data_IF_150042272582
#
_entry.id   IF_150042272582
#
_cell.length_a   1.000
_cell.length_b   1.000
_cell.length_c   1.000
_cell.angle_alpha   90.00
_cell.angle_beta   90.00
_cell.angle_gamma   90.00
#
_symmetry.space_group_name_H-M   'P 1'
#
loop_
_entity.id
_entity.type
_entity.pdbx_description
1 polymer ?
#
# COMPACT_ATOMS: atom_id res chain seq x y z
N UNK A 1 24.44 -4.86 51.48
CA UNK A 1 23.37 -6.44 51.71
C UNK A 1 22.15 -6.40 51.05
N UNK A 2 21.97 -7.10 49.98
CA UNK A 2 20.77 -7.40 49.51
C UNK A 2 19.52 -7.81 50.36
N UNK A 3 18.50 -6.86 50.24
CA UNK A 3 16.83 -7.72 50.21
C UNK A 3 15.73 -7.29 49.20
N UNK A 4 15.29 -7.94 48.85
CA UNK A 4 14.61 -8.29 47.10
C UNK A 4 13.11 -8.13 48.09
N UNK A 5 12.51 -6.94 47.61
CA UNK A 5 11.38 -7.25 47.87
C UNK A 5 10.30 -8.09 46.19
N UNK A 6 10.28 -9.00 46.22
CA UNK A 6 9.06 -9.94 45.82
C UNK A 6 7.47 -9.17 45.91
N UNK A 7 7.44 -8.62 44.68
CA UNK A 7 5.94 -7.97 44.34
C UNK A 7 4.91 -9.16 43.56
N UNK A 8 4.30 -10.08 44.29
CA UNK A 8 3.20 -11.15 43.53
C UNK A 8 2.23 -10.28 43.30
N UNK A 9 2.03 -9.89 42.19
CA UNK A 9 0.97 -9.58 41.65
C UNK A 9 0.07 -10.52 40.74
N UNK A 10 -0.65 -10.89 41.08
CA UNK A 10 -1.15 -12.37 40.65
C UNK A 10 -2.48 -11.47 39.33
N UNK A 11 -2.26 -11.13 38.25
CA UNK A 11 -2.78 -11.41 37.41
C UNK A 11 -4.42 -12.90 36.84
N UNK A 12 -5.38 -12.10 37.68
CA UNK A 12 -6.53 -13.02 36.94
C UNK A 12 -6.65 -12.69 34.89
N UNK A 13 -6.26 -13.73 34.54
CA UNK A 13 -6.73 -13.49 32.81
C UNK A 13 -7.76 -14.08 32.79
N UNK A 14 -8.44 -13.12 32.58
CA UNK A 14 -9.81 -13.17 32.20
C UNK A 14 -9.95 -13.39 30.69
N UNK A 15 -9.84 -15.11 30.29
CA UNK A 15 -9.84 -15.11 29.16
C UNK A 15 -10.98 -14.99 28.25
N UNK A 16 -10.85 -13.42 27.47
CA UNK A 16 -12.31 -13.29 26.12
C UNK A 16 -11.72 -13.95 25.43
N UNK A 17 -12.85 -14.92 25.00
CA UNK A 17 -12.59 -16.07 23.45
C UNK A 17 -12.84 -14.78 22.42
N UNK A 18 -11.86 -14.65 22.25
CA UNK A 18 -11.52 -13.59 20.64
C UNK A 18 -11.98 -14.95 19.51
N UNK A 19 -13.16 -14.69 19.19
CA UNK A 19 -13.93 -15.29 17.73
C UNK A 19 -12.63 -14.82 16.58
N UNK A 20 -11.52 -15.05 16.69
CA UNK A 20 -10.64 -14.95 15.23
C UNK A 20 -11.23 -15.86 14.50
N UNK A 21 -12.06 -15.30 13.72
CA UNK A 21 -12.26 -15.91 12.26
C UNK A 21 -11.29 -16.09 11.56
N UNK A 22 -10.44 -16.99 11.49
CA UNK A 22 -9.15 -17.56 10.56
C UNK A 22 -9.58 -16.54 9.30
N UNK A 23 -8.99 -15.83 9.13
CA UNK A 23 -9.37 -14.75 7.74
C UNK A 23 -7.84 -16.17 6.95
N UNK A 24 -8.75 -16.67 6.08
CA UNK A 24 -7.59 -17.39 5.35
C UNK A 24 -6.86 -16.58 3.98
N UNK A 25 -5.96 -16.73 4.17
CA UNK A 25 -4.84 -15.58 3.27
C UNK A 25 -5.91 -16.07 2.10
N UNK A 26 -5.93 -15.35 0.85
CA UNK A 26 -6.13 -15.79 -0.73
C UNK A 26 -4.81 -15.50 -1.48
N UNK A 27 -3.98 -16.21 -2.14
CA UNK A 27 -3.05 -16.52 -2.67
C UNK A 27 -3.36 -16.38 -4.37
N UNK A 28 -4.53 -15.79 -4.97
CA UNK A 28 -4.54 -16.06 -6.34
C UNK A 28 -4.60 -16.58 -7.24
N UNK A 29 -4.98 -16.70 -8.74
CA UNK A 29 -5.25 -17.57 -9.68
C UNK A 29 -4.80 -16.13 -11.04
N UNK A 30 -4.06 -15.88 -12.07
CA UNK A 30 -4.11 -15.14 -13.26
C UNK A 30 -5.68 -14.62 -13.27
N UNK A 31 -5.42 -13.26 -12.16
CA UNK A 31 -7.01 -12.23 -12.57
C UNK A 31 -6.58 -11.28 -12.74
N UNK A 32 -7.59 -10.47 -13.94
CA UNK A 32 -7.29 -9.32 -14.20
C UNK A 32 -7.36 -8.25 -13.65
N UNK A 33 -7.29 -8.56 -12.24
CA UNK A 33 -6.89 -7.41 -11.02
C UNK A 33 -5.53 -6.97 -11.73
N UNK A 34 -4.23 -7.83 -12.09
CA UNK A 34 -2.90 -7.39 -11.92
C UNK A 34 -2.62 -5.77 -12.60
N UNK A 35 -3.83 -5.36 -13.61
CA UNK A 35 -3.18 -4.27 -14.52
C UNK A 35 -3.59 -2.95 -13.70
N UNK A 36 -5.24 -3.11 -12.67
CA UNK A 36 -5.30 -2.04 -11.85
C UNK A 36 -4.65 -1.66 -10.70
N UNK A 37 -4.42 -2.69 -10.17
CA UNK A 37 -3.69 -2.68 -9.03
C UNK A 37 -1.75 -2.66 -9.41
N UNK A 38 -1.24 -2.77 -10.77
CA UNK A 38 -0.02 -2.31 -10.97
C UNK A 38 -0.26 -0.68 -10.99
N UNK A 39 -1.37 0.02 -11.37
CA UNK A 39 -1.14 1.33 -11.89
C UNK A 39 -1.31 2.04 -10.55
N UNK A 40 -1.91 1.45 -9.69
CA UNK A 40 -1.90 1.77 -8.08
C UNK A 40 -0.46 2.17 -7.64
N UNK A 41 0.07 0.95 -7.81
CA UNK A 41 1.34 0.73 -7.48
C UNK A 41 2.25 1.87 -8.01
N UNK A 42 2.21 2.20 -9.37
CA UNK A 42 2.62 2.84 -10.25
C UNK A 42 2.52 4.50 -9.58
N UNK A 43 1.36 4.49 -9.54
CA UNK A 43 1.26 6.21 -9.00
C UNK A 43 1.91 6.60 -7.87
N UNK A 44 2.03 5.58 -7.21
CA UNK A 44 3.06 5.96 -5.53
C UNK A 44 4.83 6.05 -6.06
N UNK A 45 5.00 5.12 -6.94
CA UNK A 45 6.07 4.92 -7.78
C UNK A 45 6.69 6.06 -8.55
N UNK A 46 5.74 6.51 -9.25
CA UNK A 46 5.72 7.95 -10.60
C UNK A 46 6.42 9.10 -10.02
N UNK A 47 6.41 9.27 -8.77
CA UNK A 47 7.50 10.82 -8.17
C UNK A 47 8.35 10.39 -8.25
N UNK A 48 8.95 8.97 -8.16
CA UNK A 48 10.43 8.77 -8.15
C UNK A 48 10.99 7.80 -9.56
N UNK A 49 9.65 7.21 -10.32
CA UNK A 49 10.08 7.24 -11.71
C UNK A 49 9.99 8.38 -13.10
N UNK A 50 9.54 9.52 -12.63
CA UNK A 50 9.13 10.78 -13.18
C UNK A 50 10.57 11.72 -12.75
N UNK A 51 11.26 11.33 -12.31
CA UNK A 51 12.80 12.17 -11.63
C UNK A 51 14.00 11.37 -12.73
N UNK A 52 13.38 10.11 -12.92
CA UNK A 52 13.84 9.46 -13.79
C UNK A 52 13.72 9.23 -15.39
N UNK A 53 12.44 8.99 -15.46
CA UNK A 53 11.72 9.47 -17.37
C UNK A 53 11.71 10.54 -17.84
N UNK A 54 11.34 11.59 -17.47
CA UNK A 54 12.25 12.64 -18.06
C UNK A 54 12.78 13.23 -19.10
N UNK A 55 14.15 12.04 -18.45
CA UNK A 55 15.09 11.87 -19.41
C UNK A 55 15.63 11.35 -20.30
N UNK A 56 14.44 10.76 -20.72
CA UNK A 56 13.92 9.72 -21.88
C UNK A 56 13.26 10.06 -22.81
N UNK A 57 12.12 10.60 -22.33
CA UNK A 57 11.42 11.18 -23.70
C UNK A 57 11.73 12.18 -24.23
N UNK A 58 12.68 12.18 -25.14
CA UNK A 58 13.41 12.32 -26.35
C UNK A 58 14.23 11.26 -27.24
N UNK A 59 13.53 10.17 -27.02
CA UNK A 59 14.63 9.06 -27.79
C UNK A 59 13.42 8.64 -29.05
N UNK A 60 12.54 9.14 -28.76
CA UNK A 60 11.58 8.21 -30.02
C UNK A 60 10.43 9.63 -31.00
N UNK A 61 12.03 10.54 -31.20
CA UNK A 61 11.69 10.84 -32.74
C UNK A 61 11.92 13.06 -33.24
N UNK A 62 12.68 12.83 -33.62
CA UNK A 62 13.18 14.09 -34.26
C UNK A 62 13.60 15.19 -33.61
N UNK A 63 15.09 15.44 -33.85
CA UNK A 63 15.88 16.51 -33.24
C UNK A 63 15.42 17.33 -32.88
N UNK A 64 15.87 17.72 -31.75
CA UNK A 64 16.63 18.74 -30.48
C UNK A 64 17.20 18.52 -29.59
N UNK A 65 18.59 18.39 -29.73
CA UNK A 65 19.97 18.92 -29.12
C UNK A 65 19.69 18.50 -27.72
N UNK A 66 19.99 17.17 -26.88
CA UNK A 66 20.09 16.59 -25.69
C UNK A 66 21.46 17.23 -24.87
N UNK A 67 20.68 17.97 -24.22
CA UNK A 67 21.57 18.74 -22.92
C UNK A 67 21.62 18.19 -21.70
N UNK A 68 22.75 17.28 -21.74
CA UNK A 68 23.04 16.36 -20.57
C UNK A 68 22.62 17.10 -19.58
N UNK A 69 22.77 18.21 -19.49
CA UNK A 69 22.63 19.40 -17.76
C UNK A 69 20.93 19.26 -17.67
N UNK A 70 20.09 18.78 -19.14
CA UNK A 70 18.39 19.35 -18.68
C UNK A 70 17.76 17.75 -18.55
N UNK A 71 18.43 17.19 -17.14
CA UNK A 71 17.65 16.04 -16.26
C UNK A 71 17.64 16.90 -15.00
N UNK A 72 15.73 16.29 -15.07
CA UNK A 72 15.57 17.41 -13.61
C UNK A 72 16.39 16.70 -12.59
N UNK A 73 16.90 17.44 -11.27
CA UNK A 73 17.03 17.20 -10.44
C UNK A 73 16.61 15.66 -9.75
N UNK A 74 17.50 14.61 -9.40
CA UNK A 74 17.16 13.58 -8.54
C UNK A 74 16.02 14.23 -7.20
N UNK A 75 15.06 13.75 -7.04
CA UNK A 75 14.20 13.91 -5.65
C UNK A 75 15.08 12.93 -5.04
N UNK A 76 15.67 14.97 -4.32
CA UNK A 76 16.73 14.54 -2.77
C UNK A 76 15.86 14.96 -1.39
N UNK A 77 14.79 15.33 -1.85
CA UNK A 77 13.86 15.62 -0.49
C UNK A 77 12.46 14.65 -0.47
N UNK A 78 12.27 14.52 0.75
CA UNK A 78 11.39 13.22 1.07
C UNK A 78 9.94 13.97 1.60
N UNK A 79 9.54 15.17 1.49
CA UNK A 79 8.69 15.72 1.89
C UNK A 79 7.99 16.46 0.28
N UNK A 80 8.81 16.77 -0.71
CA UNK A 80 8.57 17.12 -2.01
C UNK A 80 7.72 15.47 -2.86
N UNK A 81 8.59 14.31 -2.26
CA UNK A 81 8.60 12.76 -3.06
C UNK A 81 6.69 12.73 -2.23
N UNK A 82 6.69 12.63 -0.96
CA UNK A 82 5.19 12.47 -0.29
C UNK A 82 4.41 13.07 -1.18
N UNK A 83 4.59 14.79 -0.96
CA UNK A 83 3.54 15.49 -1.77
C UNK A 83 3.09 15.49 -3.28
N UNK A 84 4.18 14.70 -3.96
CA UNK A 84 4.12 13.92 -5.25
C UNK A 84 3.05 12.95 -5.90
N UNK A 85 2.93 12.28 -4.54
CA UNK A 85 1.93 11.13 -4.46
C UNK A 85 0.68 11.55 -4.63
N UNK A 86 -0.17 11.01 -6.06
CA UNK A 86 -1.43 11.48 -6.59
C UNK A 86 -2.67 10.57 -5.99
N UNK A 87 -2.39 10.14 -4.64
CA UNK A 87 -3.36 9.03 -3.97
C UNK A 87 -4.28 9.83 -3.02
N UNK A 88 -5.12 9.71 -3.08
CA UNK A 88 -6.31 9.99 -1.57
C UNK A 88 -5.09 9.29 -0.22
N UNK A 89 -5.45 10.81 0.86
CA UNK A 89 -4.60 10.31 2.37
C UNK A 89 -5.86 10.25 2.97
N UNK A 90 -5.98 9.38 3.91
CA UNK A 90 -6.53 8.76 4.88
C UNK A 90 -6.25 9.46 6.67
N UNK A 91 -6.40 10.31 6.94
CA UNK A 91 -6.07 10.85 8.58
C UNK A 91 -6.00 9.68 9.42
N UNK A 92 -6.61 8.73 9.74
CA UNK A 92 -6.57 7.58 10.68
C UNK A 92 -8.25 7.63 11.41
N UNK A 93 -9.17 8.47 10.90
CA UNK A 93 -10.48 8.78 11.62
C UNK A 93 -11.35 7.78 10.76
N UNK A 94 -12.02 7.00 11.84
CA UNK A 94 -12.76 6.54 10.59
C UNK A 94 -14.03 7.27 10.32
N UNK A 95 -14.55 8.18 10.40
CA UNK A 95 -15.50 8.96 9.54
C UNK A 95 -14.89 9.92 8.36
N UNK A 96 -13.68 9.80 8.47
CA UNK A 96 -13.10 10.44 6.87
C UNK A 96 -12.61 9.06 6.10
N UNK A 97 -13.33 7.99 6.26
CA UNK A 97 -13.21 7.18 5.05
C UNK A 97 -14.00 7.26 4.34
N UNK A 98 -13.87 7.65 2.97
CA UNK A 98 -14.50 8.05 1.27
C UNK A 98 -14.89 6.38 1.19
N UNK A 99 -16.23 5.69 1.23
CA UNK A 99 -15.79 4.21 0.39
C UNK A 99 -15.55 4.43 -1.13
N UNK A 100 -15.90 5.64 -1.38
CA UNK A 100 -16.29 5.69 -3.06
C UNK A 100 -14.80 5.45 -3.24
N UNK A 101 -13.74 5.68 -2.93
CA UNK A 101 -12.26 5.60 -3.29
C UNK A 101 -12.11 4.00 -3.57
N UNK A 102 -12.59 3.16 -3.10
CA UNK A 102 -12.20 1.63 -3.14
C UNK A 102 -13.70 1.13 -4.28
N UNK A 103 -14.59 1.48 -4.64
CA UNK A 103 -15.71 1.07 -5.35
C UNK A 103 -15.52 0.85 -6.73
N UNK A 104 -14.41 1.11 -7.31
CA UNK A 104 -13.58 0.11 -9.06
C UNK A 104 -12.20 -0.58 -8.13
N UNK A 105 -12.28 -1.05 -7.22
CA UNK A 105 -10.39 -0.64 -6.99
C UNK A 105 -9.79 0.63 -6.44
N UNK A 106 -8.79 0.80 -5.79
CA UNK A 106 -8.43 2.07 -5.16
C UNK A 106 -6.89 1.80 -4.15
N UNK A 107 -6.64 3.21 -3.69
CA UNK A 107 -5.16 2.78 -3.08
C UNK A 107 -5.50 4.23 -2.07
N UNK A 108 -5.31 3.84 -0.61
CA UNK A 108 -5.01 5.51 0.16
C UNK A 108 -3.75 5.08 1.02
N UNK A 109 -3.15 6.52 1.06
CA UNK A 109 -2.31 6.43 1.80
C UNK A 109 -2.16 6.96 3.34
N UNK A 110 -1.58 6.77 4.11
CA UNK A 110 -1.75 6.94 5.81
C UNK A 110 -1.24 6.40 6.34
N UNK A 111 -0.55 6.85 7.87
CA UNK A 111 0.67 7.02 8.48
C UNK A 111 2.10 7.69 8.49
N UNK A 112 1.62 8.92 7.68
CA UNK A 112 3.08 9.57 7.13
C UNK A 112 3.62 9.99 7.88
N UNK A 113 4.78 9.88 8.05
CA UNK A 113 6.27 10.30 8.77
C UNK A 113 7.39 10.74 8.34
N UNK A 114 7.95 12.10 8.21
CA UNK A 114 8.84 12.48 7.01
C UNK A 114 10.40 13.13 8.08
N UNK A 115 11.27 12.62 8.26
CA UNK A 115 12.42 12.88 8.40
C UNK A 115 13.19 13.81 7.17
N UNK A 116 14.54 14.35 7.70
CA UNK A 116 15.64 15.08 6.89
C UNK A 116 16.06 13.92 5.74
N UNK A 117 15.49 12.69 5.37
CA UNK A 117 16.25 12.10 4.61
C UNK A 117 15.69 10.77 4.25
N UNK A 118 14.38 10.68 4.96
CA UNK A 118 13.41 9.60 4.59
C UNK A 118 12.04 10.15 4.84
N UNK A 119 11.18 9.27 4.01
CA UNK A 119 9.86 9.07 3.74
C UNK A 119 9.47 7.95 4.06
N UNK A 120 8.59 7.84 5.32
CA UNK A 120 7.80 6.93 5.87
C UNK A 120 6.31 6.60 5.96
N UNK A 121 5.45 5.87 5.20
CA UNK A 121 3.63 5.91 4.94
C UNK A 121 3.37 4.40 4.97
N UNK A 122 2.03 4.22 5.20
CA UNK A 122 1.45 3.07 4.49
C UNK A 122 0.48 3.35 3.49
N UNK A 123 0.24 2.24 2.71
CA UNK A 123 -0.61 2.00 1.96
C UNK A 123 -1.72 0.81 2.67
N UNK A 124 -3.18 1.22 1.82
CA UNK A 124 -4.14 0.42 1.72
C UNK A 124 -4.45 0.20 0.20
N UNK A 125 -4.57 -1.35 0.12
CA UNK A 125 -5.09 -1.19 -1.78
C UNK A 125 -6.43 -1.97 -1.49
N UNK A 126 -7.20 -2.14 -2.52
CA UNK A 126 -8.45 -2.72 -2.79
C UNK A 126 -8.57 -2.94 -4.08
N UNK A 127 -8.55 -4.31 -4.25
CA UNK A 127 -9.31 -4.61 -5.79
C UNK A 127 -10.64 -3.78 -6.28
N UNK A 128 -11.32 -3.75 -5.36
CA UNK A 128 -12.43 -3.52 -6.13
C UNK A 128 -13.48 -4.48 -5.96
N UNK A 129 -14.51 -4.81 -7.13
CA UNK A 129 -15.19 -6.16 -7.43
C UNK A 129 -14.55 -6.60 -8.61
N UNK A 130 -14.83 -7.71 -8.40
CA UNK A 130 -13.55 -8.98 -9.04
C UNK A 130 -15.13 -9.44 -10.42
N UNK A 131 -15.07 -9.60 -11.59
CA UNK A 131 -16.01 -9.53 -12.24
C UNK A 131 -16.28 -10.83 -12.82
N UNK A 132 -17.05 -11.66 -12.91
CA UNK A 132 -17.39 -12.94 -13.33
C UNK A 132 -17.39 -14.44 -12.09
N UNK A 133 -17.58 -14.12 -10.78
CA UNK A 133 -17.53 -14.54 -9.95
C UNK A 133 -18.69 -14.81 -9.24
N UNK A 134 -19.27 -13.79 -9.36
CA UNK A 134 -20.87 -14.03 -9.70
C UNK A 134 -22.09 -13.69 -10.52
N UNK A 135 -21.87 -14.69 -11.23
CA UNK A 135 -22.90 -14.89 -12.26
C UNK A 135 -22.76 -15.84 -12.75
N UNK A 136 -23.98 -17.10 -13.13
CA UNK A 136 -23.77 -17.89 -13.99
C UNK A 136 -22.98 -19.01 -14.26
N UNK A 137 -22.95 -20.09 -12.83
CA UNK A 137 -22.70 -21.60 -13.16
C UNK A 137 -21.15 -21.68 -12.92
N UNK A 138 -20.61 -21.18 -12.24
CA UNK A 138 -19.07 -21.10 -11.73
C UNK A 138 -18.70 -21.75 -10.68
N UNK A 139 -18.06 -23.25 -10.51
CA UNK A 139 -17.48 -23.40 -9.22
C UNK A 139 -16.46 -22.67 -8.48
N UNK A 140 -16.59 -21.52 -8.32
CA UNK A 140 -15.43 -20.84 -8.24
C UNK A 140 -16.46 -19.88 -6.51
N UNK A 141 -15.66 -19.60 -5.25
CA UNK A 141 -16.10 -19.68 -4.04
C UNK A 141 -15.39 -18.55 -3.18
N UNK A 142 -14.58 -18.14 -3.93
CA UNK A 142 -13.27 -17.39 -3.27
C UNK A 142 -14.47 -15.33 -3.40
N UNK A 143 -13.39 -14.75 -2.33
CA UNK A 143 -14.41 -13.61 -1.87
C UNK A 143 -14.15 -12.21 -2.93
N UNK A 144 -15.27 -11.87 -3.19
CA UNK A 144 -16.11 -10.93 -4.26
C UNK A 144 -14.83 -9.96 -4.36
N UNK A 145 -14.07 -9.00 -3.21
CA UNK A 145 -12.90 -8.10 -3.44
C UNK A 145 -11.66 -9.06 -2.39
N UNK A 146 -10.81 -8.36 -2.80
CA UNK A 146 -9.57 -8.85 -1.81
C UNK A 146 -8.71 -7.19 -1.38
N UNK A 147 -7.68 -7.20 -0.51
CA UNK A 147 -7.31 -6.03 0.08
C UNK A 147 -5.89 -6.56 0.36
N UNK A 148 -4.69 -5.42 0.20
CA UNK A 148 -4.05 -5.56 1.12
C UNK A 148 -3.30 -3.99 1.83
N UNK A 149 -2.46 -4.21 2.84
CA UNK A 149 -1.65 -3.08 2.62
C UNK A 149 0.04 -3.31 3.30
N UNK A 150 0.49 -2.21 2.88
CA UNK A 150 2.34 -1.89 2.46
C UNK A 150 2.53 -1.33 3.62
N UNK A 151 3.76 -0.97 4.60
CA UNK A 151 4.41 -0.15 4.97
C UNK A 151 5.66 0.26 4.05
N UNK A 152 6.08 1.60 3.67
CA UNK A 152 7.22 1.87 2.69
C UNK A 152 7.92 2.83 3.43
N UNK A 153 9.08 2.12 2.80
CA UNK A 153 10.41 3.55 3.11
C UNK A 153 10.99 3.64 2.40
N UNK A 154 11.08 5.09 1.91
CA UNK A 154 12.20 5.57 0.73
C UNK A 154 13.27 6.55 1.77
N UNK A 155 14.15 5.84 1.37
CA UNK A 155 15.64 6.17 1.89
C UNK A 155 16.14 7.47 0.98
N UNK A 156 16.32 8.78 1.06
CA UNK A 156 16.96 9.89 0.43
C UNK A 156 18.23 10.20 0.62
N UNK A 157 19.11 9.23 1.51
CA UNK A 157 20.68 9.25 2.12
C UNK A 157 21.15 7.92 1.41
N UNK A 158 20.25 6.90 0.38
CA UNK A 158 21.36 6.05 -0.16
C UNK A 158 22.01 6.23 -0.95
N UNK A 159 23.10 5.64 -1.25
CA UNK A 159 24.15 6.10 -2.25
C UNK A 159 23.65 5.34 -3.75
N UNK A 160 22.32 4.76 -3.49
CA UNK A 160 21.68 4.20 -5.09
C UNK A 160 20.55 4.88 -5.61
N UNK A 161 19.70 5.64 -6.61
CA UNK A 161 18.80 6.23 -6.67
C UNK A 161 17.39 5.62 -5.80
N UNK A 162 16.87 6.83 -5.06
CA UNK A 162 15.54 6.12 -4.10
C UNK A 162 14.57 5.30 -4.68
N UNK A 163 14.33 4.43 -4.05
CA UNK A 163 13.24 3.12 -4.19
C UNK A 163 12.69 2.87 -2.72
N UNK A 164 11.48 2.47 -3.11
CA UNK A 164 10.88 2.03 -1.87
C UNK A 164 11.44 0.90 -1.34
N UNK A 165 11.26 0.56 0.24
CA UNK A 165 11.41 -0.85 0.22
C UNK A 165 10.12 -1.25 0.70
N UNK A 166 9.15 -2.19 0.00
CA UNK A 166 8.02 -2.74 0.84
C UNK A 166 7.95 -3.44 1.70
N UNK A 167 7.40 -3.46 2.69
CA UNK A 167 6.72 -4.68 3.76
C UNK A 167 5.65 -4.74 3.78
N UNK A 168 5.01 -5.91 3.27
CA UNK A 168 3.49 -5.98 3.79
C UNK A 168 3.33 -6.67 4.99
N UNK A 169 2.11 -6.42 5.27
CA UNK A 169 1.53 -6.78 6.78
C UNK A 169 -0.08 -7.24 6.97
N UNK A 170 -0.33 -7.83 7.95
CA UNK A 170 -1.55 -8.64 7.76
C UNK A 170 -2.54 -7.53 8.49
N UNK A 171 -2.02 -7.36 9.47
CA UNK A 171 -2.33 -6.11 10.35
C UNK A 171 -3.27 -4.74 9.67
N UNK A 172 -4.32 -4.63 8.84
CA UNK A 172 -4.50 -3.68 8.10
C UNK A 172 -5.58 -3.00 8.97
N UNK A 173 -5.94 -1.42 8.74
CA UNK A 173 -6.34 -0.50 9.45
C UNK A 173 -7.82 -0.92 9.57
N UNK A 174 -8.83 -1.28 10.67
CA UNK A 174 -9.98 -2.08 10.26
C UNK A 174 -10.65 -1.03 10.15
N UNK A 175 -10.47 0.00 10.22
CA UNK A 175 -11.47 1.50 9.74
C UNK A 175 -11.76 0.97 7.96
N UNK A 176 -10.52 0.87 7.34
CA UNK A 176 -10.47 1.26 5.95
C UNK A 176 -11.03 0.07 5.69
N UNK A 177 -10.60 -1.22 6.06
CA UNK A 177 -11.54 -2.75 6.05
C UNK A 177 -12.91 -2.84 6.08
N UNK A 178 -13.55 -2.13 7.36
CA UNK A 178 -15.05 -1.85 7.40
C UNK A 178 -16.21 -1.38 6.25
N UNK A 179 -15.04 -0.56 5.68
CA UNK A 179 -16.33 0.25 4.23
C UNK A 179 -16.20 -0.98 2.89
N UNK A 180 -15.31 -1.77 2.78
CA UNK A 180 -14.96 -2.79 1.70
C UNK A 180 -16.27 -3.64 1.73
N UNK A 181 -16.61 -4.51 0.61
CA UNK A 181 -17.56 -5.44 0.51
C UNK A 181 -17.50 -6.65 1.98
N UNK A 182 -18.54 -7.00 2.57
CA UNK A 182 -18.79 -7.18 3.56
C UNK A 182 -18.24 -9.41 3.35
N UNK A 183 -17.59 -9.90 2.05
CA UNK A 183 -16.86 -11.05 2.06
C UNK A 183 -15.34 -10.45 1.87
N UNK A 184 -15.18 -9.36 1.73
CA UNK A 184 -13.67 -8.90 1.41
C UNK A 184 -12.99 -9.51 2.04
N UNK A 185 -11.48 -10.50 1.72
CA UNK A 185 -10.58 -10.90 2.08
C UNK A 185 -9.27 -10.41 2.41
N UNK A 186 -8.07 -10.69 2.80
CA UNK A 186 -6.85 -9.97 3.17
C UNK A 186 -6.48 -11.24 2.18
N UNK A 187 -5.30 -10.45 0.89
CA UNK A 187 -4.57 -11.20 0.04
C UNK A 187 -3.33 -11.01 0.12
N UNK A 188 -2.15 -11.92 0.06
CA UNK A 188 -0.66 -11.91 0.15
C UNK A 188 -0.28 -10.33 -0.94
N UNK A 189 0.69 -9.93 -0.76
CA UNK A 189 1.38 -8.80 -1.81
C UNK A 189 1.83 -9.66 -2.65
N UNK A 190 2.05 -10.67 -3.48
CA UNK A 190 2.10 -11.02 -4.46
C UNK A 190 1.09 -11.04 -5.10
N UNK A 191 -0.26 -11.13 -5.06
CA UNK A 191 -1.40 -10.90 -5.57
C UNK A 191 -1.61 -9.69 -6.49
N UNK A 192 -1.19 -8.45 -5.82
CA UNK A 192 -1.13 -7.53 -6.29
C UNK A 192 -0.13 -7.11 -7.04
N UNK A 193 1.28 -7.53 -6.94
CA UNK A 193 2.55 -7.07 -7.49
C UNK A 193 2.88 -8.05 -9.19
N UNK A 194 1.58 -9.03 -9.37
CA UNK A 194 1.28 -9.65 -10.52
C UNK A 194 2.42 -11.29 -10.41
#
# INVERSE_FOLDING_TARGET
MSISRAWRAAAAVASIASLSACATEYHGHDSGIDGRLWRQMAAVEDPLSASVHESLDETIGILHGLDPEAHPPPLEDPTTYLSGIAVPRWNGEAESVDPSIFADGGVVLYDEDVTDGEARFSLFLASGPIPGEADDGGWFSGPSEVYTCYGLVVDFRAETPPGPERTAFEDCPAELVSVLRSDAAFASAEVFDG
#
